data_IF_465014037332
#
_entry.id   IF_465014037332
#
_cell.length_a   1.000
_cell.length_b   1.000
_cell.length_c   1.000
_cell.angle_alpha   90.00
_cell.angle_beta   90.00
_cell.angle_gamma   90.00
#
_symmetry.space_group_name_H-M   'P 1'
#
loop_
_entity.id
_entity.type
_entity.pdbx_description
1 polymer ?
#
# COMPACT_ATOMS: atom_id res chain seq x y z
N UNK A 1 -39.25 -5.15 16.26
CA UNK A 1 -37.88 -4.70 16.39
C UNK A 1 -36.98 -5.47 16.58
N UNK A 2 -36.92 -6.36 18.19
CA UNK A 2 -35.68 -7.14 18.07
C UNK A 2 -35.12 -7.89 17.47
N UNK A 3 -36.16 -8.48 16.44
CA UNK A 3 -36.05 -9.58 15.40
C UNK A 3 -34.73 -8.93 14.02
N UNK A 4 -35.37 -7.88 13.92
CA UNK A 4 -34.90 -7.25 12.70
C UNK A 4 -33.49 -6.50 12.73
N UNK A 5 -33.10 -6.32 14.08
CA UNK A 5 -31.66 -6.16 14.69
C UNK A 5 -30.77 -6.76 14.77
N UNK A 6 -31.36 -8.67 14.86
CA UNK A 6 -30.27 -9.65 14.91
C UNK A 6 -30.36 -10.04 13.97
N UNK A 7 -31.21 -9.94 12.32
CA UNK A 7 -30.77 -10.24 10.98
C UNK A 7 -29.46 -9.34 10.63
N UNK A 8 -30.01 -8.27 10.98
CA UNK A 8 -29.22 -7.09 10.40
C UNK A 8 -27.56 -7.71 10.88
N UNK A 9 -27.52 -7.36 11.91
CA UNK A 9 -26.29 -8.10 12.90
C UNK A 9 -25.47 -9.51 12.17
N UNK A 10 -26.10 -10.28 12.03
CA UNK A 10 -25.58 -11.22 11.56
C UNK A 10 -25.56 -11.49 9.98
N UNK A 11 -25.92 -10.55 9.07
CA UNK A 11 -25.42 -10.48 7.64
C UNK A 11 -24.36 -9.10 7.66
N UNK A 12 -24.30 -8.41 8.67
CA UNK A 12 -22.75 -7.77 9.08
C UNK A 12 -22.27 -8.43 8.92
N UNK A 13 -21.67 -9.72 9.98
CA UNK A 13 -20.76 -10.15 10.35
C UNK A 13 -20.21 -11.01 9.71
N UNK A 14 -21.40 -11.77 8.76
CA UNK A 14 -20.82 -12.56 7.45
C UNK A 14 -20.10 -12.08 6.39
N UNK A 15 -20.62 -10.64 6.17
CA UNK A 15 -20.52 -9.88 4.87
C UNK A 15 -18.89 -9.40 5.32
N UNK A 16 -18.38 -8.89 6.92
CA UNK A 16 -17.41 -8.66 7.51
C UNK A 16 -16.00 -9.81 7.24
N UNK A 17 -16.92 -11.31 7.52
CA UNK A 17 -15.77 -12.21 7.51
C UNK A 17 -15.18 -12.46 6.25
N UNK A 18 -16.62 -12.42 5.29
CA UNK A 18 -16.74 -12.77 3.47
C UNK A 18 -15.43 -11.42 2.79
N UNK A 19 -15.99 -10.14 3.49
CA UNK A 19 -14.79 -9.10 2.84
C UNK A 19 -13.42 -9.25 3.54
N UNK A 20 -13.45 -9.90 4.88
CA UNK A 20 -11.86 -10.00 5.16
C UNK A 20 -11.16 -11.43 4.66
N UNK A 21 -11.80 -12.08 3.96
CA UNK A 21 -11.12 -13.21 2.86
C UNK A 21 -11.02 -12.94 1.19
N UNK A 22 -11.92 -12.18 0.81
CA UNK A 22 -11.94 -11.67 -0.34
C UNK A 22 -10.75 -11.22 -1.07
N UNK A 23 -10.05 -10.44 -0.44
CA UNK A 23 -8.90 -9.08 -0.91
C UNK A 23 -7.33 -9.78 -0.62
N UNK A 24 -7.55 -11.44 -0.09
CA UNK A 24 -6.48 -12.16 0.24
C UNK A 24 -5.79 -13.51 -0.75
N UNK A 25 -6.27 -12.55 -2.36
CA UNK A 25 -5.70 -13.68 -3.72
C UNK A 25 -4.94 -12.51 -4.23
N UNK A 26 -3.67 -12.81 -3.86
CA UNK A 26 -2.16 -12.35 -4.98
C UNK A 26 -2.71 -12.39 -5.97
N UNK A 27 -3.02 -11.55 -6.64
CA UNK A 27 -3.44 -11.83 -8.46
C UNK A 27 -1.97 -12.95 -8.77
N UNK A 28 -2.11 -13.29 -9.03
CA UNK A 28 -0.72 -14.91 -9.74
C UNK A 28 -1.21 -15.18 -11.00
N UNK A 29 -0.70 -14.88 -12.09
CA UNK A 29 0.64 -14.40 -12.61
C UNK A 29 0.72 -12.93 -12.02
N UNK A 30 1.31 -12.27 -11.65
CA UNK A 30 1.49 -10.60 -11.53
C UNK A 30 1.67 -10.31 -12.97
N UNK A 31 1.16 -9.06 -13.33
CA UNK A 31 0.67 -8.52 -14.62
C UNK A 31 1.85 -6.92 -14.54
N UNK A 32 2.47 -7.16 -15.21
CA UNK A 32 3.22 -5.88 -15.18
C UNK A 32 2.64 -4.37 -16.09
N UNK A 33 2.77 -3.47 -15.38
CA UNK A 33 2.56 -1.98 -15.95
C UNK A 33 3.61 -1.87 -17.30
N UNK A 34 2.52 -1.12 -18.35
CA UNK A 34 3.33 -0.18 -19.77
C UNK A 34 2.67 0.99 -19.54
N UNK A 35 3.75 2.13 -19.64
CA UNK A 35 3.30 3.06 -20.42
C UNK A 35 2.80 3.62 -21.38
N UNK A 36 2.59 2.54 -22.20
CA UNK A 36 1.81 2.99 -23.29
C UNK A 36 0.08 2.89 -22.86
N UNK A 37 -0.06 2.40 -21.68
CA UNK A 37 -1.52 2.42 -21.26
C UNK A 37 -1.60 3.29 -20.11
N UNK A 38 -0.55 4.21 -19.93
CA UNK A 38 -1.08 5.04 -19.06
C UNK A 38 -1.24 6.93 -19.55
N UNK A 39 -2.12 7.16 -18.30
CA UNK A 39 -2.70 8.39 -18.40
C UNK A 39 -1.52 9.42 -17.84
N UNK A 40 -0.74 10.19 -18.36
CA UNK A 40 0.66 10.63 -17.78
C UNK A 40 0.19 12.42 -18.50
N UNK A 41 1.31 13.24 -17.55
CA UNK A 41 1.03 14.62 -17.55
C UNK A 41 2.75 15.18 -18.63
N UNK A 42 2.93 15.79 -19.48
CA UNK A 42 3.63 15.88 -19.75
C UNK A 42 5.06 16.84 -18.68
N UNK A 43 4.01 17.76 -18.32
CA UNK A 43 4.25 18.58 -17.20
C UNK A 43 4.81 18.18 -16.31
N UNK A 44 4.18 17.13 -15.31
CA UNK A 44 4.47 16.19 -14.51
C UNK A 44 5.90 15.45 -14.47
N UNK A 45 5.68 14.64 -16.00
CA UNK A 45 7.42 14.12 -16.46
C UNK A 45 8.32 15.43 -16.24
N UNK A 46 8.34 15.92 -16.96
CA UNK A 46 9.22 17.18 -16.99
C UNK A 46 10.01 18.25 -15.47
N UNK A 47 9.47 17.43 -14.39
CA UNK A 47 9.34 17.65 -12.86
C UNK A 47 10.22 16.47 -12.41
N UNK A 48 9.97 15.71 -12.75
CA UNK A 48 10.07 13.93 -12.19
C UNK A 48 11.93 13.97 -12.78
N UNK A 49 12.70 14.57 -12.82
CA UNK A 49 13.80 14.47 -13.37
C UNK A 49 14.11 13.51 -12.28
N UNK A 50 14.55 13.40 -10.68
CA UNK A 50 14.86 12.31 -10.14
C UNK A 50 13.50 11.60 -9.56
N UNK A 51 13.38 10.38 -9.71
CA UNK A 51 11.78 9.78 -9.53
C UNK A 51 12.21 9.73 -7.77
N UNK A 52 13.12 9.49 -7.26
CA UNK A 52 13.52 8.76 -5.49
C UNK A 52 14.03 10.12 -5.17
N UNK A 53 13.63 10.43 -3.98
CA UNK A 53 14.35 11.88 -2.98
C UNK A 53 14.49 11.55 -1.89
N UNK A 54 15.44 11.30 -1.64
CA UNK A 54 15.31 11.78 0.28
C UNK A 54 15.78 12.95 1.02
N UNK A 55 14.79 12.40 2.99
CA UNK A 55 14.79 14.00 3.26
C UNK A 55 16.45 14.17 3.93
N UNK A 56 16.89 15.16 4.25
CA UNK A 56 18.44 15.23 5.08
C UNK A 56 17.56 14.77 6.33
N UNK A 57 18.72 14.36 6.77
CA UNK A 57 18.77 13.65 8.46
C UNK A 57 18.07 14.77 9.22
N UNK A 58 17.24 15.07 10.33
CA UNK A 58 16.62 15.73 11.43
C UNK A 58 16.19 15.57 12.49
N UNK A 59 17.29 14.71 13.29
CA UNK A 59 17.33 14.38 14.82
C UNK A 59 15.71 14.77 15.17
N UNK A 60 15.48 15.85 15.69
CA UNK A 60 14.77 16.78 16.30
C UNK A 60 13.21 15.94 15.72
N UNK A 61 13.24 16.18 13.95
CA UNK A 61 11.50 16.24 13.53
C UNK A 61 11.42 14.74 13.53
N UNK A 62 12.85 13.86 13.45
CA UNK A 62 12.46 12.70 12.69
C UNK A 62 12.33 11.71 14.36
N UNK A 63 12.34 12.43 15.38
CA UNK A 63 12.75 11.63 16.64
C UNK A 63 10.98 11.74 17.13
N UNK A 64 10.40 13.16 16.74
CA UNK A 64 8.99 13.43 16.92
C UNK A 64 8.15 12.38 16.44
N UNK A 65 8.59 12.13 14.96
CA UNK A 65 8.10 11.16 13.74
C UNK A 65 7.66 9.62 14.22
N UNK A 66 9.19 9.76 15.21
CA UNK A 66 9.53 8.04 15.62
C UNK A 66 8.13 7.80 16.58
N UNK A 67 7.55 8.67 17.36
CA UNK A 67 6.88 8.50 18.57
C UNK A 67 5.42 8.99 18.58
N UNK A 68 4.98 9.65 17.23
CA UNK A 68 3.45 9.90 16.76
C UNK A 68 3.47 8.30 15.70
N UNK A 69 4.26 7.65 15.57
CA UNK A 69 4.43 6.71 15.19
C UNK A 69 4.57 5.32 15.44
N UNK A 70 4.18 5.19 17.05
CA UNK A 70 4.33 4.19 18.40
C UNK A 70 3.32 3.38 17.61
N UNK A 71 1.78 3.96 17.50
CA UNK A 71 0.32 3.46 17.29
C UNK A 71 0.64 2.95 16.02
N UNK A 72 1.43 3.23 14.64
CA UNK A 72 1.28 2.24 13.89
C UNK A 72 2.14 0.92 13.81
N UNK A 73 3.07 0.95 14.78
CA UNK A 73 4.32 0.14 14.96
C UNK A 73 3.36 -1.39 16.22
N UNK A 74 2.64 -0.61 17.22
CA UNK A 74 1.95 -1.42 17.80
C UNK A 74 0.47 -2.39 17.05
N UNK A 75 0.37 -1.53 15.78
CA UNK A 75 -0.97 -2.01 15.11
C UNK A 75 -0.56 -3.28 14.02
N UNK A 76 0.49 -3.22 13.64
CA UNK A 76 1.20 -3.89 12.83
C UNK A 76 2.26 -4.97 13.18
N UNK A 77 2.38 -4.76 14.46
CA UNK A 77 3.49 -5.39 15.71
C UNK A 77 4.83 -5.25 14.53
N UNK A 78 5.53 -4.34 13.97
CA UNK A 78 6.48 -4.01 13.61
C UNK A 78 6.99 -2.85 13.67
N UNK A 79 8.17 -2.75 14.15
CA UNK A 79 9.05 -1.53 14.63
C UNK A 79 9.57 -0.75 13.61
N UNK A 80 9.90 -1.26 12.15
CA UNK A 80 9.98 -0.49 11.17
C UNK A 80 8.84 0.39 10.55
N UNK A 81 7.56 0.24 10.77
CA UNK A 81 6.53 1.24 10.79
C UNK A 81 6.78 2.35 11.27
N UNK A 82 6.66 3.42 9.95
CA UNK A 82 6.63 5.26 11.00
C UNK A 82 8.00 5.33 11.87
N UNK A 83 9.11 4.39 11.16
CA UNK A 83 10.15 4.56 12.09
C UNK A 83 11.14 5.92 11.16
N UNK A 84 10.76 6.19 10.68
CA UNK A 84 11.31 7.48 9.71
C UNK A 84 13.00 7.60 9.50
N UNK A 85 13.28 6.09 8.86
CA UNK A 85 14.70 5.28 8.76
C UNK A 85 14.17 4.76 7.49
N UNK A 86 14.12 4.86 6.38
CA UNK A 86 13.84 4.06 4.77
C UNK A 86 15.54 3.75 4.59
N UNK A 87 15.61 2.44 4.63
CA UNK A 87 16.86 1.74 4.45
C UNK A 87 16.77 1.69 2.50
N UNK A 88 18.10 1.43 2.38
CA UNK A 88 18.42 0.52 0.93
C UNK A 88 17.94 0.03 0.07
N UNK A 89 17.12 -1.02 0.74
CA UNK A 89 16.66 -2.20 0.67
C UNK A 89 14.93 -1.68 0.38
N UNK A 90 14.59 -1.06 1.23
CA UNK A 90 13.15 -0.55 1.03
C UNK A 90 13.10 0.45 -0.38
N UNK A 91 14.19 1.29 -0.54
CA UNK A 91 14.24 2.00 -1.24
C UNK A 91 14.75 1.60 -3.10
N UNK A 92 15.48 0.04 -3.32
CA UNK A 92 15.94 -0.49 -3.93
C UNK A 92 14.69 -1.22 -4.56
N UNK A 93 13.36 -1.72 -3.45
CA UNK A 93 12.41 -2.41 -3.86
C UNK A 93 11.44 -1.41 -4.76
N UNK A 94 11.50 -0.46 -3.80
CA UNK A 94 10.10 0.45 -4.64
C UNK A 94 10.96 0.70 -5.84
N UNK A 95 12.20 1.01 -6.00
CA UNK A 95 12.69 1.67 -7.29
C UNK A 95 12.59 0.75 -8.36
N UNK A 96 13.23 -0.73 -7.93
CA UNK A 96 12.44 -1.57 -9.35
C UNK A 96 11.30 -1.93 -9.35
N UNK A 97 10.28 -1.97 -8.84
CA UNK A 97 8.62 -1.87 -8.95
C UNK A 97 8.41 -0.96 -9.31
N UNK A 98 9.09 0.28 -9.49
CA UNK A 98 8.37 1.75 -10.74
C UNK A 98 9.26 1.30 -11.97
N UNK A 99 10.59 1.20 -11.65
CA UNK A 99 10.59 0.77 -13.58
C UNK A 99 10.35 -0.47 -13.82
N UNK A 100 9.98 -1.86 -13.51
CA UNK A 100 9.25 -2.78 -13.76
C UNK A 100 7.48 -2.30 -14.42
N UNK A 101 7.10 -1.90 -13.67
CA UNK A 101 5.88 -1.26 -13.93
C UNK A 101 6.23 0.34 -15.45
N UNK A 102 6.91 0.32 -15.48
CA UNK A 102 7.22 1.92 -16.59
C UNK A 102 6.76 3.24 -15.69
N UNK A 103 6.76 3.16 -14.64
CA UNK A 103 5.78 4.35 -13.95
C UNK A 103 6.65 6.06 -13.76
N UNK A 104 7.20 6.10 -14.49
CA UNK A 104 8.65 7.02 -14.48
C UNK A 104 7.93 8.68 -14.30
N UNK A 105 6.86 9.01 -14.01
CA UNK A 105 6.23 10.09 -13.49
C UNK A 105 5.70 10.00 -12.45
N UNK A 106 5.92 9.10 -11.42
CA UNK A 106 5.73 8.94 -10.24
C UNK A 106 6.74 9.82 -9.38
N UNK A 107 6.31 10.40 -8.20
CA UNK A 107 7.38 10.69 -7.30
C UNK A 107 7.75 9.82 -6.22
N UNK A 108 8.53 10.14 -5.61
CA UNK A 108 9.05 9.19 -4.41
C UNK A 108 9.58 10.02 -3.32
N UNK A 109 9.20 10.29 -2.06
CA UNK A 109 9.71 10.95 -1.08
C UNK A 109 9.78 10.41 -0.21
N UNK A 110 11.51 9.54 0.50
CA UNK A 110 11.82 9.08 1.51
C UNK A 110 12.67 9.65 2.60
N UNK A 111 11.39 9.78 3.55
CA UNK A 111 11.15 10.75 4.86
C UNK A 111 11.35 12.46 4.40
N UNK A 112 10.66 12.93 3.25
CA UNK A 112 11.17 14.05 2.74
C UNK A 112 10.12 14.84 2.91
N UNK A 113 10.28 16.07 3.52
CA UNK A 113 8.81 17.45 3.22
C UNK A 113 9.34 18.54 2.85
N UNK A 114 8.46 18.69 1.68
CA UNK A 114 9.08 19.25 0.29
C UNK A 114 7.68 20.36 0.25
N UNK A 115 6.54 20.38 0.60
CA UNK A 115 5.34 21.04 0.35
C UNK A 115 5.20 22.34 -1.21
N UNK A 116 6.33 23.18 -1.12
CA UNK A 116 6.45 23.74 -2.27
C UNK A 116 6.62 23.02 -3.80
N UNK A 117 7.41 21.99 -3.42
CA UNK A 117 7.77 20.79 -4.48
C UNK A 117 6.41 20.05 -4.90
N UNK A 118 5.86 19.92 -3.37
CA UNK A 118 4.45 19.69 -4.16
C UNK A 118 3.20 19.99 -4.88
N UNK A 119 3.16 21.43 -4.54
CA UNK A 119 2.17 22.52 -4.69
C UNK A 119 2.64 22.79 -6.25
N UNK A 120 4.13 22.97 -7.00
CA UNK A 120 4.43 22.76 -8.12
C UNK A 120 3.80 21.48 -8.92
N UNK A 121 3.78 20.44 -8.26
CA UNK A 121 3.51 19.35 -8.77
C UNK A 121 2.02 19.03 -9.10
N UNK A 122 1.50 19.59 -8.25
CA UNK A 122 0.03 19.70 -7.89
C UNK A 122 -0.60 20.70 -9.70
N UNK A 123 0.05 21.45 -9.71
CA UNK A 123 -0.06 22.80 -10.88
C UNK A 123 0.22 22.03 -11.70
N UNK A 124 1.43 21.20 -12.02
CA UNK A 124 2.10 20.52 -12.96
C UNK A 124 1.43 19.31 -13.45
N UNK A 125 0.31 18.48 -13.03
CA UNK A 125 -0.16 17.37 -13.01
C UNK A 125 -1.56 17.82 -13.91
N UNK A 126 -1.28 17.45 -15.08
CA UNK A 126 -2.70 17.65 -16.31
C UNK A 126 -3.63 16.23 -16.69
N UNK A 127 -2.84 15.52 -15.62
CA UNK A 127 -3.86 14.15 -16.32
C UNK A 127 -4.85 13.82 -15.12
N UNK A 128 -5.15 14.91 -13.89
CA UNK A 128 -6.34 15.53 -13.10
C UNK A 128 -6.84 16.33 -13.58
N UNK A 129 -8.01 16.53 -13.91
CA UNK A 129 -8.75 17.43 -14.33
C UNK A 129 -8.81 19.03 -13.27
N UNK A 130 -8.86 19.90 -13.51
CA UNK A 130 -8.82 21.35 -13.25
C UNK A 130 -9.37 21.39 -12.33
N UNK A 131 -10.90 20.80 -12.11
CA UNK A 131 -11.55 21.19 -11.30
C UNK A 131 -11.52 20.03 -10.01
N UNK A 132 -11.13 19.12 -9.97
CA UNK A 132 -10.58 18.35 -8.84
C UNK A 132 -9.15 18.60 -8.53
N UNK A 133 -7.98 19.14 -9.41
CA UNK A 133 -6.75 19.41 -8.88
C UNK A 133 -7.10 20.68 -8.12
N UNK A 134 -7.32 21.53 -7.98
CA UNK A 134 -7.48 22.87 -7.50
C UNK A 134 -8.79 22.86 -6.55
N UNK A 135 -10.00 22.09 -5.82
CA UNK A 135 -10.49 21.81 -5.09
C UNK A 135 -10.06 20.59 -4.45
N UNK A 136 -10.50 19.67 -4.41
CA UNK A 136 -10.06 18.72 -3.72
C UNK A 136 -8.61 18.26 -3.59
N UNK A 137 -7.89 18.39 -4.62
CA UNK A 137 -6.05 18.55 -4.73
C UNK A 137 -5.78 19.14 -3.81
N UNK A 138 -5.85 20.99 -4.04
CA UNK A 138 -5.79 21.76 -3.53
C UNK A 138 -5.84 21.66 -1.50
N UNK A 139 -6.96 21.20 -1.28
CA UNK A 139 -7.13 20.85 0.14
C UNK A 139 -6.68 20.10 0.98
N UNK A 140 -6.56 18.75 -0.03
CA UNK A 140 -5.24 17.59 0.57
C UNK A 140 -4.03 18.27 0.26
N UNK A 141 -3.32 18.83 -0.12
CA UNK A 141 -2.57 19.35 -0.19
C UNK A 141 -1.76 20.47 0.63
N UNK A 142 -2.99 21.05 1.71
CA UNK A 142 -3.12 22.37 1.99
C UNK A 142 -2.71 21.78 3.54
N UNK A 143 -3.38 20.50 3.95
CA UNK A 143 -3.46 19.34 4.70
C UNK A 143 -2.34 18.66 5.00
N UNK A 144 -1.79 18.12 3.90
CA UNK A 144 0.09 17.85 3.68
C UNK A 144 1.39 18.91 4.05
N UNK A 145 0.63 19.91 3.85
CA UNK A 145 1.52 21.43 3.93
C UNK A 145 1.50 21.13 6.01
N UNK A 146 -0.11 21.65 6.23
CA UNK A 146 -0.14 22.10 7.50
C UNK A 146 0.62 20.51 8.71
N UNK A 147 0.15 19.22 7.93
CA UNK A 147 0.29 18.06 9.13
C UNK A 147 1.06 17.20 7.93
N UNK A 148 2.90 17.86 8.22
CA UNK A 148 3.88 17.04 7.72
C UNK A 148 3.58 15.36 7.92
N UNK A 149 3.95 14.33 7.15
CA UNK A 149 3.92 13.26 7.21
C UNK A 149 5.10 12.73 8.14
N UNK A 150 6.38 13.77 7.80
CA UNK A 150 7.71 13.61 8.21
C UNK A 150 7.37 13.47 9.94
N UNK A 151 6.78 14.25 10.17
CA UNK A 151 5.97 14.31 11.66
C UNK A 151 5.04 13.11 12.09
N UNK A 152 3.87 13.45 11.29
CA UNK A 152 2.64 12.51 11.62
C UNK A 152 2.44 11.01 10.66
N UNK A 153 3.38 10.57 10.33
CA UNK A 153 3.93 9.07 9.82
C UNK A 153 2.62 9.24 8.47
N UNK A 154 2.36 8.39 8.37
CA UNK A 154 1.12 7.72 6.98
C UNK A 154 1.75 7.80 6.08
N UNK A 155 2.54 6.40 5.91
CA UNK A 155 2.99 5.94 3.94
C UNK A 155 1.62 6.66 3.31
N UNK A 156 1.99 6.74 2.48
CA UNK A 156 0.60 7.27 1.18
C UNK A 156 0.82 7.80 0.04
N UNK A 157 0.30 7.13 -1.26
CA UNK A 157 0.37 8.11 -2.26
C UNK A 157 -0.75 9.28 -2.43
N UNK A 158 -0.51 9.82 -2.84
CA UNK A 158 -0.97 11.42 -3.71
C UNK A 158 -1.01 11.65 -4.82
N UNK A 159 -2.42 11.10 -5.48
CA UNK A 159 -2.88 11.09 -6.79
C UNK A 159 -3.17 12.59 -7.59
N UNK A 160 -3.37 13.26 -6.72
CA UNK A 160 -3.12 14.85 -7.23
C UNK A 160 -1.93 15.26 -7.22
N UNK A 161 -0.54 15.03 -7.19
CA UNK A 161 0.53 15.79 -7.07
C UNK A 161 1.24 14.28 -7.78
N UNK A 162 0.84 13.06 -8.09
CA UNK A 162 1.03 11.65 -8.27
C UNK A 162 2.46 11.41 -7.67
N UNK A 163 2.37 11.29 -6.44
CA UNK A 163 3.55 11.24 -5.29
C UNK A 163 3.07 10.83 -4.46
N UNK A 164 4.45 9.27 -3.96
CA UNK A 164 4.64 8.82 -3.26
C UNK A 164 5.29 9.33 -1.73
N UNK A 165 4.97 9.27 -0.92
CA UNK A 165 5.38 9.77 0.92
C UNK A 165 5.67 8.70 1.59
N UNK A 166 7.32 8.04 1.68
CA UNK A 166 7.33 7.26 2.77
C UNK A 166 7.77 7.66 3.94
N UNK A 167 7.82 6.80 5.02
CA UNK A 167 8.16 7.30 6.21
C UNK A 167 8.16 6.01 6.79
N UNK A 168 7.72 4.22 6.73
CA UNK A 168 8.21 3.11 6.96
C UNK A 168 9.50 2.53 6.12
N UNK A 169 9.76 1.75 7.22
CA UNK A 169 11.44 1.11 6.51
C UNK A 169 10.56 -0.26 5.84
N UNK A 170 9.30 -0.78 5.24
CA UNK A 170 8.72 -1.68 4.95
C UNK A 170 8.24 -1.98 3.72
N UNK A 171 9.08 -3.08 2.53
CA UNK A 171 9.07 -3.34 1.58
C UNK A 171 7.93 -3.46 1.21
N UNK A 172 7.12 -4.04 1.73
CA UNK A 172 5.67 -4.25 1.58
C UNK A 172 4.70 -3.04 1.65
N UNK A 173 4.79 -2.21 2.32
CA UNK A 173 4.55 -1.11 2.24
C UNK A 173 4.59 0.08 0.97
N UNK A 174 5.78 -0.02 1.28
CA UNK A 174 6.00 0.81 0.02
C UNK A 174 5.82 0.23 -1.04
N UNK A 175 5.53 -0.56 -1.49
CA UNK A 175 4.87 -1.54 -2.89
C UNK A 175 3.21 -1.56 -2.70
N UNK A 176 3.26 -1.22 -1.53
CA UNK A 176 1.40 -1.01 -1.57
C UNK A 176 0.93 0.56 -1.50
N UNK A 177 1.66 1.59 -1.62
CA UNK A 177 1.64 3.08 -2.53
C UNK A 177 2.34 3.16 -3.85
N UNK A 178 2.82 2.47 -4.14
CA UNK A 178 3.72 1.72 -5.71
C UNK A 178 2.52 0.81 -6.29
N UNK A 179 1.59 0.35 -5.80
CA UNK A 179 0.28 -0.25 -6.68
C UNK A 179 -1.19 0.46 -6.81
N UNK A 180 -0.98 1.94 -5.48
CA UNK A 180 -1.76 2.79 -5.87
C UNK A 180 -1.15 4.07 -6.86
N UNK A 181 -0.06 3.89 -7.21
CA UNK A 181 0.37 5.14 -7.71
C UNK A 181 0.04 3.78 -9.84
N UNK A 182 0.45 2.65 -9.54
CA UNK A 182 0.31 1.84 -10.74
C UNK A 182 -1.53 1.98 -11.08
N UNK A 183 -2.26 1.76 -10.57
CA UNK A 183 -3.73 1.96 -10.22
C UNK A 183 -3.76 3.13 -10.99
N UNK A 184 -3.56 4.13 -10.35
CA UNK A 184 -4.03 5.32 -10.76
C UNK A 184 -3.27 5.40 -12.01
N UNK A 185 -2.35 5.18 -12.06
CA UNK A 185 -1.65 5.58 -13.69
C UNK A 185 -2.34 5.03 -14.82
N UNK A 186 -3.26 4.11 -14.67
CA UNK A 186 -4.46 3.51 -15.53
C UNK A 186 -5.69 4.38 -15.81
N UNK A 187 -6.11 4.92 -15.08
CA UNK A 187 -7.04 5.70 -14.84
C UNK A 187 -6.95 7.34 -15.71
N UNK A 188 -8.19 7.16 -16.68
CA UNK A 188 -8.46 8.29 -17.91
C UNK A 188 -8.81 9.44 -16.97
N UNK A 189 -9.49 9.50 -15.90
CA UNK A 189 -10.53 10.51 -14.96
C UNK A 189 -9.70 10.21 -13.81
N UNK A 190 -8.28 10.31 -13.62
CA UNK A 190 -7.55 10.19 -11.93
C UNK A 190 -8.18 11.18 -10.75
N UNK A 191 -8.77 11.92 -11.15
CA UNK A 191 -9.34 13.17 -10.52
C UNK A 191 -10.66 12.80 -9.70
N UNK A 192 -11.66 12.12 -11.14
CA UNK A 192 -13.03 12.03 -10.19
C UNK A 192 -12.50 10.34 -9.53
N UNK A 193 -12.07 9.76 -9.98
CA UNK A 193 -11.29 7.97 -9.26
C UNK A 193 -10.76 8.38 -7.67
N UNK A 194 -9.62 9.92 -7.74
CA UNK A 194 -9.48 9.95 -6.65
C UNK A 194 -10.57 10.59 -5.13
N UNK A 195 -11.42 10.98 -6.35
CA UNK A 195 -12.36 11.66 -5.63
C UNK A 195 -13.40 10.74 -5.02
N UNK A 196 -13.54 9.70 -5.90
CA UNK A 196 -14.90 8.58 -5.13
C UNK A 196 -14.50 7.90 -4.35
N UNK A 197 -12.88 7.97 -3.74
CA UNK A 197 -12.00 7.71 -2.24
C UNK A 197 -12.92 8.21 -0.99
N UNK A 198 -13.79 9.46 -1.30
CA UNK A 198 -14.93 10.17 -0.11
C UNK A 198 -16.26 9.19 -0.10
N UNK A 199 -16.30 8.13 -0.73
CA UNK A 199 -18.10 7.42 -0.93
C UNK A 199 -17.96 6.55 -0.30
N UNK A 200 -18.57 5.91 0.69
CA UNK A 200 -18.63 4.64 1.10
C UNK A 200 -18.12 3.54 0.53
N UNK A 201 -17.54 2.65 1.07
CA UNK A 201 -16.72 1.15 0.71
C UNK A 201 -15.78 1.42 -1.01
N UNK A 202 -15.77 2.59 -1.01
CA UNK A 202 -14.88 2.58 -2.43
C UNK A 202 -13.24 2.37 -2.27
N UNK A 203 -13.00 3.24 -0.70
CA UNK A 203 -11.98 2.51 -0.03
C UNK A 203 -11.36 1.58 0.05
N UNK A 204 -12.41 0.86 0.49
CA UNK A 204 -11.92 -0.36 0.64
C UNK A 204 -11.88 -1.43 -0.59
N UNK A 205 -12.68 -0.87 -1.96
CA UNK A 205 -12.13 -1.42 -3.47
C UNK A 205 -10.49 -0.98 -3.60
N UNK A 206 -10.10 0.51 -3.29
CA UNK A 206 -8.85 0.65 -4.05
C UNK A 206 -7.62 0.13 -3.11
N UNK A 207 -8.05 0.40 -2.25
CA UNK A 207 -7.04 -0.52 -1.04
C UNK A 207 -6.81 -1.88 -1.13
N UNK A 208 -7.71 -2.63 -1.85
CA UNK A 208 -7.91 -4.16 -2.26
C UNK A 208 -6.71 -4.05 -3.59
N UNK A 209 -7.34 -3.21 -4.01
CA UNK A 209 -6.46 -3.21 -5.55
C UNK A 209 -5.13 -2.88 -5.62
N UNK A 210 -4.57 -2.04 -4.62
CA UNK A 210 -3.30 -1.76 -4.11
C UNK A 210 -2.69 -3.00 -3.37
N UNK A 211 -3.18 -3.41 -2.37
CA UNK A 211 -2.63 -4.92 -1.75
C UNK A 211 -2.64 -5.76 -2.54
N UNK A 212 -3.15 -6.35 -3.25
CA UNK A 212 -3.41 -7.34 -4.52
C UNK A 212 -1.95 -7.32 -5.24
N UNK A 213 -1.74 -6.06 -5.76
CA UNK A 213 -0.67 -5.10 -6.66
C UNK A 213 0.48 -5.45 -6.10
N UNK A 214 0.63 -4.89 -5.11
CA UNK A 214 2.02 -5.17 -3.93
C UNK A 214 1.71 -6.32 -3.49
N UNK A 215 1.03 -7.34 -3.31
CA UNK A 215 1.32 -8.94 -2.99
C UNK A 215 1.96 -9.80 -4.08
N UNK A 216 0.87 -9.44 -5.68
CA UNK A 216 1.23 -10.12 -6.93
C UNK A 216 2.85 -10.04 -7.11
N UNK A 217 3.18 -8.54 -6.85
CA UNK A 217 4.66 -8.34 -7.41
C UNK A 217 5.37 -9.26 -6.57
N UNK A 218 5.08 -9.27 -4.93
CA UNK A 218 5.66 -10.08 -4.39
C UNK A 218 6.52 -11.27 -4.41
N UNK A 219 4.96 -11.71 -4.75
CA UNK A 219 4.87 -13.20 -4.60
C UNK A 219 5.63 -13.93 -6.19
N UNK A 220 5.98 -12.76 -6.98
CA UNK A 220 6.30 -13.23 -8.41
C UNK A 220 8.27 -12.58 -8.17
N UNK A 221 8.18 -11.69 -7.79
CA UNK A 221 10.07 -11.76 -7.84
C UNK A 221 10.48 -11.47 -6.49
N UNK A 222 9.81 -12.09 -5.14
CA UNK A 222 10.38 -11.93 -3.68
C UNK A 222 10.77 -13.25 -3.68
N UNK A 223 11.50 -13.54 -2.68
CA UNK A 223 12.19 -14.24 -1.89
C UNK A 223 11.28 -14.71 -1.17
N UNK A 224 11.24 -16.43 -0.21
CA UNK A 224 10.36 -16.45 1.02
C UNK A 224 9.93 -15.60 1.92
N UNK A 225 10.70 -15.15 2.34
CA UNK A 225 10.91 -14.06 3.83
C UNK A 225 10.44 -12.77 3.13
N UNK A 226 10.30 -12.41 2.16
CA UNK A 226 9.70 -11.05 1.91
C UNK A 226 8.32 -11.42 1.47
N UNK A 227 7.75 -12.78 0.81
CA UNK A 227 6.58 -13.08 0.81
C UNK A 227 5.50 -13.74 1.75
N UNK A 228 6.62 -13.90 2.83
CA UNK A 228 5.73 -14.36 4.37
C UNK A 228 5.33 -12.85 5.06
N UNK A 229 6.98 -12.09 4.92
CA UNK A 229 6.50 -10.51 5.30
C UNK A 229 5.21 -9.80 5.01
N UNK A 230 5.10 -9.97 3.53
CA UNK A 230 4.10 -9.14 3.08
C UNK A 230 2.69 -9.31 2.73
N UNK A 231 2.43 -10.90 3.66
CA UNK A 231 1.49 -11.84 3.94
C UNK A 231 0.78 -10.86 5.33
N UNK A 232 1.81 -10.35 6.26
CA UNK A 232 2.23 -10.59 7.81
C UNK A 232 1.58 -9.03 8.06
N UNK A 233 2.17 -8.04 7.09
CA UNK A 233 2.30 -7.03 7.06
C UNK A 233 1.01 -6.53 6.36
N UNK A 234 0.21 -6.42 5.04
CA UNK A 234 -0.05 -6.01 4.13
C UNK A 234 -1.75 -6.40 4.50
N UNK A 235 -1.92 -8.09 4.97
CA UNK A 235 -3.13 -8.03 5.60
C UNK A 235 -4.16 -7.64 7.11
N UNK A 236 -2.86 -7.14 7.68
CA UNK A 236 -3.51 -6.69 8.72
C UNK A 236 -3.34 -5.24 8.55
N UNK A 237 -2.56 -4.84 7.74
CA UNK A 237 -3.38 -3.02 7.10
C UNK A 237 -4.37 -2.99 6.34
N UNK A 238 -4.62 -3.98 5.48
CA UNK A 238 -5.86 -3.92 4.74
C UNK A 238 -7.29 -3.75 5.54
N UNK A 239 -7.12 -5.29 6.51
CA UNK A 239 -8.04 -5.15 7.75
C UNK A 239 -8.40 -3.82 8.63
N UNK A 240 -7.55 -3.03 8.59
CA UNK A 240 -8.02 -1.96 9.18
C UNK A 240 -8.47 -0.91 8.35
N UNK A 241 -8.86 -1.13 6.71
CA UNK A 241 -10.05 -0.62 6.45
C UNK A 241 -11.66 -1.22 6.51
N UNK A 242 -11.28 -2.66 6.74
CA UNK A 242 -12.40 -3.71 6.54
C UNK A 242 -13.04 -2.88 8.31
N UNK A 243 -12.11 -3.05 8.73
CA UNK A 243 -13.08 -2.92 10.61
C UNK A 243 -13.28 -1.10 10.34
N UNK A 244 -12.88 -0.37 9.63
CA UNK A 244 -13.86 0.62 9.46
C UNK A 244 -14.81 0.48 8.98
N UNK A 245 -14.93 0.58 8.01
CA UNK A 245 -16.08 0.27 6.98
C UNK A 245 -17.48 -0.05 7.52
N UNK A 246 -16.83 -1.61 8.77
CA UNK A 246 -17.98 -2.33 9.43
C UNK A 246 -18.24 -1.39 11.05
N UNK A 247 -17.27 -0.65 11.08
CA UNK A 247 -17.61 0.51 12.92
C UNK A 247 -18.98 0.58 12.95
N UNK A 248 -19.58 1.21 12.17
CA UNK A 248 -20.90 1.52 12.59
C UNK A 248 -21.76 0.65 12.61
N UNK A 249 -21.84 -0.42 12.21
CA UNK A 249 -22.69 -1.90 12.64
C UNK A 249 -22.11 -2.69 13.70
N UNK A 250 -20.57 -2.37 13.70
CA UNK A 250 -20.41 -3.72 15.15
C UNK A 250 -19.29 -2.33 15.33
N UNK A 251 -19.60 -2.55 16.99
CA UNK A 251 -18.81 -1.99 18.17
C UNK A 251 -17.63 -2.64 18.13
N UNK A 252 -16.39 -1.72 17.91
CA UNK A 252 -14.91 -2.42 18.04
C UNK A 252 -14.86 -2.81 16.58
N UNK A 253 -15.60 -2.57 15.79
CA UNK A 253 -15.25 -3.07 14.14
C UNK A 253 -13.71 -2.56 13.43
N UNK A 254 -12.87 -1.63 13.89
CA UNK A 254 -11.62 -1.26 13.77
C UNK A 254 -10.78 -2.54 14.51
N UNK A 255 -10.61 -2.63 15.77
CA UNK A 255 -9.97 -4.35 15.97
C UNK A 255 -10.31 -5.43 15.87
N UNK A 256 -11.98 -5.76 15.32
CA UNK A 256 -12.33 -6.75 14.57
C UNK A 256 -11.57 -6.82 13.11
N UNK A 257 -11.73 -5.97 12.53
CA UNK A 257 -10.59 -5.89 10.97
C UNK A 257 -9.07 -6.29 11.14
N UNK A 258 -8.54 -5.31 12.44
CA UNK A 258 -7.08 -5.24 12.45
C UNK A 258 -6.65 -6.80 12.96
N UNK A 259 -7.40 -7.70 13.79
CA UNK A 259 -7.04 -8.69 14.16
C UNK A 259 -7.57 -9.81 13.32
N UNK A 260 -8.90 -9.60 12.32
CA UNK A 260 -8.66 -10.78 11.60
C UNK A 260 -7.98 -10.62 10.77
N UNK A 261 -7.03 -9.13 9.92
CA UNK A 261 -6.10 -9.43 9.28
C UNK A 261 -4.37 -10.03 9.70
N UNK A 262 -4.30 -9.91 11.17
CA UNK A 262 -3.42 -10.81 11.23
C UNK A 262 -3.57 -12.22 11.33
N UNK A 263 -4.82 -12.84 12.21
CA UNK A 263 -4.75 -13.87 11.82
C UNK A 263 -4.94 -14.47 10.87
N UNK A 264 -5.82 -13.76 9.49
CA UNK A 264 -5.56 -14.28 7.85
C UNK A 264 -3.96 -14.48 7.34
N UNK A 265 -3.25 -13.15 7.63
CA UNK A 265 -2.15 -13.11 7.22
C UNK A 265 -0.95 -13.75 7.58
N UNK A 266 -1.15 -14.71 9.21
CA UNK A 266 -0.09 -15.29 9.34
C UNK A 266 -0.44 -17.11 9.08
N UNK A 267 -2.05 -17.15 8.57
CA UNK A 267 -2.59 -18.29 8.40
C UNK A 267 -1.86 -18.22 7.04
N UNK A 268 -1.71 -17.26 5.91
CA UNK A 268 -1.40 -17.59 4.43
C UNK A 268 0.44 -17.45 4.47
N UNK A 269 0.98 -16.38 5.52
CA UNK A 269 1.87 -16.90 5.37
C UNK A 269 2.86 -18.18 6.21
N UNK A 270 1.80 -19.13 6.87
CA UNK A 270 2.13 -20.77 7.76
C UNK A 270 2.04 -21.62 6.05
N UNK A 271 1.05 -21.54 5.28
CA UNK A 271 0.46 -22.32 4.12
C UNK A 271 1.56 -22.13 2.95
N UNK A 272 2.04 -20.94 3.06
CA UNK A 272 3.18 -20.65 2.41
C UNK A 272 4.63 -21.47 2.42
N UNK A 273 4.61 -21.80 3.84
CA UNK A 273 6.27 -22.00 4.35
C UNK A 273 6.28 -23.74 4.22
N UNK A 274 4.92 -24.14 4.48
CA UNK A 274 4.79 -25.51 3.77
C UNK A 274 4.43 -25.91 2.50
N UNK A 275 4.14 -25.33 1.68
CA UNK A 275 4.34 -25.88 0.37
C UNK A 275 5.84 -25.51 -0.22
N UNK A 276 6.45 -24.61 -0.09
CA UNK A 276 7.78 -24.78 -0.13
C UNK A 276 8.34 -26.05 0.35
N UNK A 277 8.54 -25.88 1.71
CA UNK A 277 9.21 -27.28 2.52
C UNK A 277 8.65 -28.44 1.49
N UNK A 278 7.86 -28.77 1.75
CA UNK A 278 7.28 -29.68 0.50
C UNK A 278 7.75 -29.59 -1.11
N UNK A 279 7.80 -28.70 -1.69
CA UNK A 279 8.74 -28.99 -2.58
C UNK A 279 9.73 -29.57 -2.74
N UNK A 280 10.46 -28.97 -1.48
CA UNK A 280 12.12 -29.19 -1.36
C UNK A 280 12.36 -30.03 -1.32
N UNK A 281 11.58 -30.92 -0.23
CA UNK A 281 11.42 -32.42 -0.07
C UNK A 281 11.31 -33.44 -0.90
N UNK A 282 10.33 -33.33 -2.22
CA UNK A 282 10.28 -33.67 -2.99
C UNK A 282 10.93 -33.62 -4.15
N UNK A 283 11.99 -32.49 -4.17
CA UNK A 283 13.15 -32.71 -5.09
C UNK A 283 14.50 -33.55 -4.42
N UNK A 284 14.58 -33.55 -2.98
CA UNK A 284 15.69 -34.53 -2.60
C UNK A 284 15.17 -35.77 -3.25
N UNK A 285 13.95 -36.11 -2.76
CA UNK A 285 13.29 -37.44 -3.17
C UNK A 285 13.41 -38.04 -4.40
N UNK A 286 13.72 -36.97 -5.44
CA UNK A 286 13.49 -37.36 -6.98
C UNK A 286 15.29 -37.69 -7.88
N UNK A 287 16.26 -37.31 -6.71
CA UNK A 287 17.56 -37.53 -6.58
C UNK A 287 17.75 -39.17 -6.27
N UNK A 288 17.31 -40.13 -6.78
CA UNK A 288 18.22 -41.28 -6.42
C UNK A 288 19.33 -41.35 -7.92
N UNK A 289 20.45 -41.58 -7.17
CA UNK A 289 21.54 -42.18 -8.27
C UNK A 289 21.39 -42.93 -9.54
N UNK A 290 21.88 -42.66 -10.95
CA UNK A 290 21.65 -43.22 -11.49
C UNK A 290 22.38 -44.40 -11.19
N UNK A 291 21.95 -45.65 -11.42
CA UNK A 291 22.58 -46.86 -11.61
C UNK A 291 24.13 -47.05 -12.50
N UNK A 292 25.12 -46.90 -11.55
CA UNK A 292 26.01 -47.29 -12.25
C UNK A 292 26.53 -48.81 -12.71
N UNK A 293 26.58 -49.13 -14.39
CA UNK A 293 26.89 -49.68 -15.19
C UNK A 293 26.84 -52.12 -14.17
#
# INVERSE_FOLDING_TARGET
MRRLTNSITRICLVVAVGVLTLPGCATTPYTLGSARSYYTSHELAARTQTQVERGKPNVVVDSLGWVFGIPGKIMLFDRRVENHRIDSQTEATIAAYLNDNELSTVKVRLNQYRPLDDWKRLAANKSVGIGWRYTFGAIIMLGETIFPGRVFGGDHYNPYTNTIHLYSNVPALALHEAGHSKDYAQRKWKGTYAAAYFLPLVPLAQEAIATNDALGYVMTNGDPEAQREAYEILYPAYGTYVGNAISGAVPGGYFVGLIGGHIAGRWKSWHLARTCDADHDATLHSRQPAAED
#
